data_IF_613369344203
#
_entry.id   IF_613369344203
#
_cell.length_a   1.000
_cell.length_b   1.000
_cell.length_c   1.000
_cell.angle_alpha   90.00
_cell.angle_beta   90.00
_cell.angle_gamma   90.00
#
_symmetry.space_group_name_H-M   'P 1'
#
loop_
_entity.id
_entity.type
_entity.pdbx_description
1 polymer ?
#
# COMPACT_ATOMS: atom_id res chain seq x y z
N UNK A 1 3.30 23.34 16.70
CA UNK A 1 2.58 22.50 15.72
C UNK A 1 3.95 21.51 15.42
N UNK A 2 3.94 20.45 15.35
CA UNK A 2 5.14 19.40 16.13
C UNK A 2 5.46 19.06 14.55
N UNK A 3 7.02 18.55 14.42
CA UNK A 3 7.74 18.20 13.16
C UNK A 3 7.02 17.09 12.75
N UNK A 4 6.60 16.37 13.67
CA UNK A 4 5.61 15.18 13.20
C UNK A 4 4.78 14.83 12.16
N UNK A 5 3.57 16.12 12.65
CA UNK A 5 2.91 16.38 12.11
C UNK A 5 3.22 16.82 10.14
N UNK A 6 4.08 17.82 9.96
CA UNK A 6 4.40 18.58 8.97
C UNK A 6 5.49 17.11 7.98
N UNK A 7 5.79 15.94 8.72
CA UNK A 7 6.25 15.18 7.81
C UNK A 7 5.16 14.18 7.66
N UNK A 8 4.05 13.69 8.45
CA UNK A 8 3.14 13.08 8.17
C UNK A 8 2.06 13.51 7.25
N UNK A 9 2.03 14.66 6.63
CA UNK A 9 1.16 15.46 6.13
C UNK A 9 2.39 15.48 4.49
N UNK A 10 3.41 15.85 4.90
CA UNK A 10 3.94 15.98 3.32
C UNK A 10 4.50 14.24 3.04
N UNK A 11 4.52 13.06 3.79
CA UNK A 11 4.04 11.47 3.75
C UNK A 11 2.65 11.69 2.81
N UNK A 12 1.67 11.86 3.00
CA UNK A 12 0.33 11.67 2.99
C UNK A 12 0.16 12.57 1.05
N UNK A 13 0.94 13.89 0.98
CA UNK A 13 0.34 13.84 -0.05
C UNK A 13 1.57 13.75 -1.40
N UNK A 14 2.92 13.15 -0.84
CA UNK A 14 3.77 12.09 -1.79
C UNK A 14 2.58 10.84 -2.14
N UNK A 15 2.01 10.48 -1.39
CA UNK A 15 1.40 9.00 -1.60
C UNK A 15 0.04 9.37 -2.49
N UNK A 16 -0.27 10.11 -2.18
CA UNK A 16 -1.83 10.62 -2.97
C UNK A 16 -1.36 10.94 -4.29
N UNK A 17 -0.67 11.91 -4.25
CA UNK A 17 -0.24 12.57 -5.72
C UNK A 17 0.81 11.13 -6.59
N UNK A 18 1.42 10.70 -6.37
CA UNK A 18 2.32 9.20 -6.50
C UNK A 18 1.02 8.30 -7.31
N UNK A 19 0.18 8.02 -6.19
CA UNK A 19 -1.06 7.73 -6.74
C UNK A 19 -2.43 7.76 -7.75
N UNK A 20 -2.29 8.79 -8.00
CA UNK A 20 -2.87 9.84 -8.93
C UNK A 20 -2.32 10.24 -10.39
N UNK A 21 -1.23 10.16 -10.24
CA UNK A 21 0.03 10.11 -11.10
C UNK A 21 0.66 8.96 -11.76
N UNK A 22 0.49 7.89 -11.51
CA UNK A 22 0.69 6.52 -11.51
C UNK A 22 -0.77 6.16 -12.13
N UNK A 23 -1.97 6.75 -11.52
CA UNK A 23 -3.06 5.56 -12.69
C UNK A 23 -3.52 6.74 -13.70
N UNK A 24 -3.21 8.04 -13.84
CA UNK A 24 -3.08 8.68 -14.82
C UNK A 24 -2.56 8.16 -15.65
N UNK A 25 -0.94 8.04 -15.45
CA UNK A 25 0.32 7.43 -17.06
C UNK A 25 -0.35 5.94 -16.76
N UNK A 26 -1.21 5.14 -16.21
CA UNK A 26 -1.30 4.24 -16.63
C UNK A 26 -2.39 4.34 -17.21
N UNK A 27 -3.64 5.00 -17.51
CA UNK A 27 -4.54 5.29 -18.71
C UNK A 27 -4.01 5.93 -19.62
N UNK A 28 -2.83 6.84 -19.68
CA UNK A 28 -2.68 7.31 -20.80
C UNK A 28 -1.63 6.93 -21.52
N UNK A 29 -1.01 5.51 -21.12
CA UNK A 29 0.06 3.96 -21.44
C UNK A 29 -1.07 3.13 -22.23
N UNK A 30 -2.26 2.74 -21.68
CA UNK A 30 -3.16 1.88 -22.13
C UNK A 30 -3.97 2.31 -23.12
N UNK A 31 -4.28 3.94 -23.10
CA UNK A 31 -5.23 3.99 -24.23
C UNK A 31 -4.16 4.33 -25.61
N UNK A 32 -2.88 5.11 -25.29
CA UNK A 32 -1.77 4.66 -26.84
C UNK A 32 -2.00 3.95 -26.76
N UNK A 33 -1.60 3.06 -26.29
CA UNK A 33 -1.08 1.49 -27.01
C UNK A 33 -2.78 0.93 -27.23
N UNK A 34 -3.81 1.56 -27.26
CA UNK A 34 -4.81 0.84 -27.76
C UNK A 34 -5.13 1.32 -29.33
N UNK A 35 -5.06 2.63 -29.38
CA UNK A 35 -4.43 3.93 -30.63
C UNK A 35 -4.09 2.95 -31.36
N UNK A 36 -2.34 2.77 -31.09
CA UNK A 36 -1.41 2.65 -32.00
C UNK A 36 -1.72 0.82 -32.35
N UNK A 37 -2.19 0.48 -31.41
CA UNK A 37 -2.53 -1.51 -32.11
C UNK A 37 -3.74 -1.35 -32.82
N UNK A 38 -4.60 -0.20 -33.18
CA UNK A 38 -5.15 -0.10 -33.93
C UNK A 38 -5.32 0.70 -35.10
N UNK A 39 -4.34 1.71 -35.16
CA UNK A 39 -4.06 2.74 -36.35
C UNK A 39 -2.68 2.41 -36.97
N UNK A 40 -1.99 1.29 -36.55
CA UNK A 40 -0.75 1.40 -36.97
C UNK A 40 -0.69 -0.53 -37.04
N UNK A 41 -1.39 -0.80 -36.75
CA UNK A 41 -0.93 -2.66 -36.11
C UNK A 41 -0.08 -3.26 -35.31
N UNK A 42 0.82 -2.05 -35.24
CA UNK A 42 1.83 -2.38 -34.15
C UNK A 42 2.03 -2.04 -32.48
N UNK A 43 1.87 -2.52 -31.60
CA UNK A 43 1.44 -2.26 -30.03
C UNK A 43 3.26 -1.65 -29.83
N UNK A 44 3.22 -1.14 -28.65
CA UNK A 44 5.01 -0.94 -27.95
C UNK A 44 4.81 -2.05 -27.32
N UNK A 45 6.04 -2.72 -27.27
CA UNK A 45 6.41 -4.22 -26.96
C UNK A 45 6.83 -3.55 -25.21
N UNK A 46 7.52 -2.41 -25.24
CA UNK A 46 7.50 -1.92 -23.30
C UNK A 46 6.58 -1.91 -22.48
N UNK A 47 5.36 -1.42 -23.55
CA UNK A 47 3.83 -0.93 -22.71
C UNK A 47 3.14 -1.99 -21.60
N UNK A 48 3.58 -3.30 -22.23
CA UNK A 48 2.51 -4.62 -21.12
C UNK A 48 3.84 -4.51 -20.00
N UNK A 49 5.00 -4.83 -19.91
CA UNK A 49 5.75 -4.76 -18.34
C UNK A 49 5.42 -3.65 -17.81
N UNK A 50 5.79 -2.41 -18.31
CA UNK A 50 5.20 -1.44 -18.01
C UNK A 50 3.96 -1.20 -16.79
N UNK A 51 2.77 -1.73 -17.63
CA UNK A 51 1.47 -1.34 -17.06
C UNK A 51 1.54 -2.39 -16.03
N UNK A 52 2.33 -3.62 -15.84
CA UNK A 52 1.94 -4.72 -15.26
C UNK A 52 2.78 -4.29 -13.88
N UNK A 53 3.71 -3.33 -14.24
CA UNK A 53 4.42 -2.73 -12.68
C UNK A 53 3.69 -1.29 -12.17
N UNK A 54 3.11 -0.73 -13.07
CA UNK A 54 2.39 0.49 -12.43
C UNK A 54 1.05 -0.12 -11.82
N UNK A 55 0.32 -1.34 -11.94
CA UNK A 55 -0.65 -1.63 -11.46
C UNK A 55 -0.19 -2.18 -10.01
N UNK A 56 1.00 -2.73 -10.19
CA UNK A 56 1.35 -3.71 -8.97
C UNK A 56 1.81 -2.45 -7.97
N UNK A 57 2.30 -1.20 -8.23
CA UNK A 57 2.42 0.24 -7.50
C UNK A 57 1.13 0.81 -7.15
N UNK A 58 0.49 1.00 -7.89
CA UNK A 58 -0.80 1.36 -7.52
C UNK A 58 -1.37 0.65 -6.88
N UNK A 59 -1.59 -0.65 -6.99
CA UNK A 59 -2.29 -1.39 -5.47
C UNK A 59 -1.23 -1.24 -4.51
N UNK A 60 -0.01 -1.22 -4.47
CA UNK A 60 0.66 -1.19 -3.30
C UNK A 60 0.50 0.41 -2.16
N UNK A 61 0.42 1.14 -2.92
CA UNK A 61 0.11 2.69 -2.43
C UNK A 61 -0.83 2.80 -2.18
N UNK A 62 -2.28 2.20 -3.16
CA UNK A 62 -3.41 2.38 -2.77
C UNK A 62 -3.94 1.52 -1.62
N UNK A 63 -3.02 0.64 -0.97
CA UNK A 63 -3.29 -0.41 0.06
C UNK A 63 -2.69 0.44 1.61
N UNK A 64 -1.58 1.19 0.79
CA UNK A 64 -0.92 1.97 1.98
C UNK A 64 -2.09 3.26 2.24
N UNK A 65 -2.69 3.83 1.59
CA UNK A 65 -3.23 5.36 1.57
C UNK A 65 -4.70 4.82 2.16
N UNK A 66 -5.57 3.63 1.91
CA UNK A 66 -7.05 3.14 2.27
C UNK A 66 -6.34 2.61 4.03
N UNK A 67 -5.36 2.19 3.96
CA UNK A 67 -4.85 1.73 5.78
C UNK A 67 -4.57 3.00 6.51
N UNK A 68 -3.72 4.14 6.13
CA UNK A 68 -3.89 5.77 6.75
C UNK A 68 -5.58 6.02 6.82
N UNK A 69 -6.34 6.16 6.00
CA UNK A 69 -7.66 6.48 6.02
C UNK A 69 -8.48 5.64 6.73
N UNK A 70 -8.60 3.89 6.70
CA UNK A 70 -9.56 3.17 7.27
C UNK A 70 -9.62 3.30 9.10
N UNK A 71 -9.24 3.91 9.62
CA UNK A 71 -8.73 4.27 10.64
C UNK A 71 -10.16 4.92 11.61
N UNK A 72 -10.64 5.50 10.33
CA UNK A 72 -12.17 6.47 10.92
C UNK A 72 -13.17 5.54 10.60
N UNK A 73 -13.08 4.12 9.41
CA UNK A 73 -13.99 3.85 9.11
C UNK A 73 -14.67 2.58 9.91
N UNK A 74 -13.57 1.91 10.50
CA UNK A 74 -13.30 0.78 11.54
C UNK A 74 -14.44 0.95 12.80
N UNK A 75 -14.57 2.27 14.01
CA UNK A 75 -15.28 2.42 14.86
C UNK A 75 -16.83 1.97 14.30
N UNK A 76 -17.02 2.73 13.07
CA UNK A 76 -18.79 2.23 13.45
C UNK A 76 -19.51 0.81 13.17
N UNK A 77 -18.63 -0.30 12.64
CA UNK A 77 -19.04 -1.25 12.65
C UNK A 77 -18.85 -2.35 13.99
N UNK A 78 -18.01 -1.62 14.89
CA UNK A 78 -18.12 -2.29 16.02
C UNK A 78 -19.17 -1.70 17.33
N UNK A 79 -19.31 -0.50 16.70
CA UNK A 79 -20.17 0.06 17.53
C UNK A 79 -21.86 -0.42 17.89
N UNK A 80 -21.88 -1.17 16.59
CA UNK A 80 -23.61 -1.55 16.34
C UNK A 80 -23.60 -2.77 17.33
N UNK A 81 -22.14 -3.89 18.03
CA UNK A 81 -22.23 -4.93 18.39
C UNK A 81 -21.52 -5.04 19.23
N UNK A 82 -20.87 -4.12 19.66
CA UNK A 82 -20.02 -4.55 21.24
C UNK A 82 -20.15 -3.05 21.70
N UNK A 83 -20.46 -3.09 23.26
CA UNK A 83 -20.27 -2.28 24.07
C UNK A 83 -19.06 -1.88 24.62
N UNK A 84 -18.76 -1.04 25.40
CA UNK A 84 -17.51 -0.90 26.57
C UNK A 84 -15.91 -1.83 26.04
N UNK A 85 -16.01 -3.06 27.33
CA UNK A 85 -14.39 -3.50 27.16
C UNK A 85 -14.50 -4.17 26.19
N UNK A 86 -15.51 -5.38 25.20
CA UNK A 86 -16.08 -6.09 24.45
C UNK A 86 -15.32 -5.51 23.56
N UNK A 87 -15.93 -4.29 22.83
CA UNK A 87 -15.79 -3.27 21.82
C UNK A 87 -14.00 -2.99 21.87
N UNK A 88 -13.42 -2.77 22.72
CA UNK A 88 -11.67 -2.69 22.81
C UNK A 88 -10.94 -3.33 22.88
N UNK A 89 -11.23 -4.80 23.44
CA UNK A 89 -10.43 -6.07 23.11
C UNK A 89 -10.77 -6.59 21.86
N UNK A 90 -11.83 -6.41 20.91
CA UNK A 90 -11.95 -6.95 19.70
C UNK A 90 -11.30 -6.05 18.85
N UNK A 91 -11.45 -4.82 18.97
CA UNK A 91 -11.01 -3.81 17.97
C UNK A 91 -9.05 -3.75 17.92
N UNK A 92 -8.55 -4.17 19.25
CA UNK A 92 -7.64 -4.39 19.20
C UNK A 92 -6.91 -6.21 18.40
N UNK A 93 -7.75 -6.59 18.64
CA UNK A 93 -7.14 -7.82 18.32
C UNK A 93 -7.31 -8.18 16.78
N UNK A 94 -8.23 -7.35 16.30
CA UNK A 94 -8.37 -7.30 14.88
C UNK A 94 -7.37 -5.99 14.31
N UNK A 95 -6.84 -4.76 15.07
CA UNK A 95 -5.81 -4.15 14.69
C UNK A 95 -4.02 -5.09 14.63
N UNK A 96 -3.92 -5.83 15.63
CA UNK A 96 -3.05 -6.85 15.90
C UNK A 96 -2.44 -8.21 14.98
N UNK A 97 -3.88 -8.47 14.61
CA UNK A 97 -4.25 -9.69 13.82
C UNK A 97 -3.91 -8.99 12.37
N UNK A 98 -4.44 -7.55 11.53
CA UNK A 98 -3.61 -7.10 10.75
C UNK A 98 -2.11 -6.68 10.59
N UNK A 99 -1.68 -6.15 11.61
CA UNK A 99 -0.20 -6.28 11.54
C UNK A 99 0.40 -7.24 11.77
N UNK A 100 0.29 -8.34 12.13
CA UNK A 100 0.49 -9.50 12.35
C UNK A 100 0.70 -10.31 10.51
N UNK A 101 -0.36 -10.42 9.70
CA UNK A 101 -0.26 -10.56 8.41
C UNK A 101 0.21 -9.17 7.48
N UNK A 102 0.60 -8.20 7.94
CA UNK A 102 1.12 -7.49 7.37
C UNK A 102 2.64 -7.49 7.66
N UNK A 103 3.62 -7.85 8.58
CA UNK A 103 4.56 -8.41 8.96
C UNK A 103 5.05 -9.65 8.26
N UNK A 104 3.99 -10.62 8.71
CA UNK A 104 4.37 -12.20 7.61
C UNK A 104 4.61 -12.06 6.06
N UNK A 105 3.51 -10.85 5.56
CA UNK A 105 3.88 -10.69 4.44
C UNK A 105 4.86 -10.10 4.13
N UNK A 106 5.35 -8.55 4.42
CA UNK A 106 6.51 -7.78 4.55
C UNK A 106 7.41 -9.08 4.62
N UNK A 107 8.16 -10.03 5.46
CA UNK A 107 9.27 -10.71 5.43
C UNK A 107 9.10 -11.90 4.18
N UNK A 108 7.88 -12.58 3.59
CA UNK A 108 7.92 -13.34 2.52
C UNK A 108 8.21 -12.26 1.28
N UNK A 109 7.83 -11.11 1.14
CA UNK A 109 7.98 -10.54 0.41
C UNK A 109 9.77 -10.20 -0.03
N UNK A 110 9.97 -9.70 1.30
CA UNK A 110 11.71 -9.61 1.59
C UNK A 110 12.34 -10.74 1.01
N UNK A 111 12.14 -11.82 1.09
CA UNK A 111 12.58 -12.90 0.45
C UNK A 111 12.15 -13.20 -1.04
N UNK A 112 11.21 -12.88 -1.16
CA UNK A 112 10.90 -12.99 -2.80
C UNK A 112 11.60 -11.92 -3.50
N UNK A 113 11.84 -10.62 -3.04
CA UNK A 113 13.09 -10.16 -3.48
C UNK A 113 14.21 -10.45 -3.66
N UNK A 114 14.71 -10.64 -2.38
CA UNK A 114 15.89 -11.56 -2.28
C UNK A 114 16.34 -12.48 -3.45
N UNK A 115 15.24 -13.77 -3.44
CA UNK A 115 15.48 -14.51 -4.74
C UNK A 115 15.33 -13.68 -6.05
N UNK A 116 14.33 -13.12 -6.14
CA UNK A 116 14.63 -12.27 -7.71
C UNK A 116 15.88 -11.29 -8.10
N UNK A 117 16.70 -11.00 -6.83
CA UNK A 117 17.75 -10.38 -7.14
C UNK A 117 19.03 -11.09 -7.67
N UNK A 118 18.61 -12.81 -7.33
CA UNK A 118 19.41 -13.78 -7.32
C UNK A 118 19.61 -13.78 -8.63
N UNK A 119 18.33 -14.63 -9.22
CA UNK A 119 17.72 -14.82 -10.49
C UNK A 119 18.62 -13.72 -11.35
N UNK A 120 18.30 -12.71 -10.94
CA UNK A 120 18.96 -11.72 -12.04
C UNK A 120 17.83 -11.42 -13.69
N UNK A 121 17.09 -11.57 -12.74
CA UNK A 121 15.16 -11.34 -13.85
C UNK A 121 16.26 -9.95 -14.45
N UNK A 122 15.61 -9.27 -15.72
CA UNK A 122 15.70 -8.31 -16.40
C UNK A 122 14.25 -7.91 -16.41
N UNK A 123 13.14 -6.68 -16.49
CA UNK A 123 11.84 -6.27 -17.04
C UNK A 123 11.93 -5.70 -18.11
N UNK A 124 11.38 -4.62 -18.38
CA UNK A 124 11.37 -3.51 -19.41
C UNK A 124 12.53 -2.23 -19.10
N UNK A 125 12.88 -2.50 -20.54
CA UNK A 125 14.56 -1.42 -20.71
C UNK A 125 15.61 -2.23 -20.21
N UNK A 126 15.70 -3.51 -19.82
CA UNK A 126 16.99 -4.00 -18.82
C UNK A 126 17.33 -4.24 -17.74
N UNK A 127 16.23 -3.35 -17.02
CA UNK A 127 16.09 -3.08 -15.51
C UNK A 127 15.88 -4.14 -14.79
N UNK A 128 16.44 -4.17 -14.03
CA UNK A 128 16.29 -5.54 -12.74
C UNK A 128 14.85 -5.66 -12.23
N UNK A 129 14.13 -6.78 -12.46
CA UNK A 129 12.66 -7.19 -12.28
C UNK A 129 12.96 -6.34 -10.27
N UNK A 130 13.86 -6.48 -9.20
CA UNK A 130 13.66 -6.65 -8.01
C UNK A 130 13.74 -5.00 -7.38
N UNK A 131 14.01 -4.45 -8.52
CA UNK A 131 13.61 -2.85 -8.13
C UNK A 131 12.28 -2.38 -7.86
N UNK A 132 11.50 -2.93 -9.02
CA UNK A 132 10.31 -2.56 -9.11
C UNK A 132 9.12 -3.23 -7.88
N UNK A 133 9.60 -4.33 -8.06
CA UNK A 133 8.63 -5.25 -6.64
C UNK A 133 9.20 -5.07 -5.29
N UNK A 134 10.71 -4.43 -4.99
CA UNK A 134 11.05 -4.21 -3.62
C UNK A 134 9.80 -2.91 -3.07
N UNK A 135 8.66 -2.61 -3.69
CA UNK A 135 7.91 -1.84 -3.11
C UNK A 135 6.72 -2.68 -2.41
N UNK A 136 6.66 -4.05 -2.83
CA UNK A 136 5.57 -5.13 -1.84
C UNK A 136 6.26 -5.12 -0.04
N UNK A 137 7.77 -5.31 -0.16
CA UNK A 137 7.98 -5.56 1.16
C UNK A 137 8.24 -4.29 1.96
N UNK A 138 8.22 -2.52 1.08
CA UNK A 138 8.06 -1.39 1.64
C UNK A 138 6.73 -1.07 1.70
N UNK A 139 5.93 -1.42 1.20
CA UNK A 139 4.36 -1.27 1.40
C UNK A 139 3.74 -2.40 2.55
N UNK A 140 3.85 -3.41 2.85
CA UNK A 140 3.96 -4.23 3.40
C UNK A 140 4.15 -3.25 5.35
N UNK A 141 5.68 -3.12 5.07
CA UNK A 141 6.38 -2.48 6.35
C UNK A 141 5.39 -1.95 6.91
N UNK A 142 5.53 -0.84 5.94
CA UNK A 142 4.27 0.32 6.70
C UNK A 142 3.33 0.39 6.83
N UNK A 143 2.62 -0.92 5.91
CA UNK A 143 1.07 -1.12 6.62
C UNK A 143 1.21 -1.75 8.31
N UNK A 144 2.22 -2.65 8.44
CA UNK A 144 2.25 -3.39 9.60
C UNK A 144 2.79 -2.33 10.72
N UNK A 145 3.90 -1.54 10.61
CA UNK A 145 4.02 0.22 11.48
C UNK A 145 2.32 1.01 11.81
N UNK A 146 1.70 0.92 10.44
CA UNK A 146 0.42 2.18 10.64
C UNK A 146 -0.61 1.02 11.83
N UNK A 147 -0.36 -0.16 11.54
CA UNK A 147 -1.17 -1.02 12.06
C UNK A 147 -0.81 -0.83 13.55
N UNK A 148 0.54 -1.01 13.93
CA UNK A 148 0.92 -1.53 15.13
C UNK A 148 0.65 -0.28 16.19
N UNK A 149 1.16 1.20 15.55
CA UNK A 149 0.41 2.01 16.08
C UNK A 149 -1.00 2.48 16.43
N UNK A 150 -1.71 2.02 15.73
CA UNK A 150 -3.03 2.00 16.10
C UNK A 150 -3.78 1.41 17.34
N UNK A 151 -2.61 0.34 17.13
CA UNK A 151 -3.36 -1.02 18.60
C UNK A 151 -2.65 -0.19 19.47
N UNK A 152 -1.72 0.65 19.12
CA UNK A 152 -1.13 1.06 20.85
C UNK A 152 -1.70 2.26 21.14
N UNK A 153 -2.23 3.25 20.08
CA UNK A 153 -2.33 4.31 20.57
C UNK A 153 -3.77 4.40 20.54
N UNK A 154 -4.90 3.64 20.10
CA UNK A 154 -6.62 3.48 20.13
C UNK A 154 -6.70 3.01 21.57
N UNK A 155 -5.98 2.27 21.72
CA UNK A 155 -6.14 1.49 23.11
C UNK A 155 -6.04 2.83 24.45
N UNK A 156 -4.90 3.62 24.31
CA UNK A 156 -4.95 4.71 25.02
C UNK A 156 -6.00 5.64 24.75
N UNK A 157 -6.42 6.29 23.82
CA UNK A 157 -7.19 7.23 23.63
C UNK A 157 -8.67 6.43 24.12
N UNK A 158 -9.18 5.59 24.83
CA UNK A 158 -10.43 5.09 25.18
C UNK A 158 -9.99 4.97 26.25
N UNK A 159 -9.03 4.89 27.49
CA UNK A 159 -8.55 5.06 28.68
C UNK A 159 -8.82 6.40 29.00
N UNK A 160 -8.78 7.23 28.47
CA UNK A 160 -9.19 8.86 28.92
C UNK A 160 -10.44 9.16 28.46
N UNK A 161 -11.42 8.06 28.74
CA UNK A 161 -13.38 8.96 28.44
C UNK A 161 -13.27 9.19 30.03
N UNK A 162 -14.26 10.40 29.65
CA UNK A 162 -14.95 10.93 31.25
C UNK A 162 -15.63 10.24 32.37
#
# INVERSE_FOLDING_TARGET
MTLLGRINRLISRLEDSLLIGLVAALLLVAVAQIVLRNALGEGLLWAEPAMRIAVLWIAMIGAMVACREGGHIKINLFEVYAEGRARRVLASLAQLGACLTCAALAYASWLFVGYERMDGMTTFLNLPAWWFESILPVGFTVMALRFLHDAVVGTRALDEGP
#
